data_IF_780380984482
#
_entry.id   IF_780380984482
#
_cell.length_a   1.000
_cell.length_b   1.000
_cell.length_c   1.000
_cell.angle_alpha   90.00
_cell.angle_beta   90.00
_cell.angle_gamma   90.00
#
_symmetry.space_group_name_H-M   'P 1'
#
loop_
_entity.id
_entity.type
_entity.pdbx_description
1 polymer ?
#
# COMPACT_ATOMS: atom_id res chain seq x y z
N UNK A 1 -4.63 -8.88 28.91
CA UNK A 1 -4.16 -7.36 28.76
C UNK A 1 -5.08 -6.29 29.30
N UNK A 2 -4.59 -5.49 30.36
CA UNK A 2 -5.24 -4.10 30.03
C UNK A 2 -5.93 -3.20 29.76
N UNK A 3 -7.09 -2.98 29.48
CA UNK A 3 -7.59 -2.10 28.74
C UNK A 3 -7.40 -1.01 27.66
N UNK A 4 -6.42 -0.04 28.17
CA UNK A 4 -5.03 0.93 27.84
C UNK A 4 -4.22 0.25 26.94
N UNK A 5 -3.80 -1.17 27.11
CA UNK A 5 -2.79 -1.71 26.38
C UNK A 5 -3.55 -2.16 25.09
N UNK A 6 -4.67 -2.17 24.80
CA UNK A 6 -5.80 -2.80 23.63
C UNK A 6 -5.69 -1.68 22.93
N UNK A 7 -6.05 -0.68 23.06
CA UNK A 7 -6.48 0.96 22.81
C UNK A 7 -5.30 1.07 22.13
N UNK A 8 -4.36 1.51 22.87
CA UNK A 8 -2.70 1.57 22.19
C UNK A 8 -2.21 0.97 20.99
N UNK A 9 -2.26 -0.49 21.27
CA UNK A 9 -2.40 -1.05 19.99
C UNK A 9 -2.86 -1.04 19.05
N UNK A 10 -4.62 -1.10 19.26
CA UNK A 10 -5.21 -0.94 18.00
C UNK A 10 -5.10 0.52 17.25
N UNK A 11 -5.01 2.01 17.90
CA UNK A 11 -4.21 2.64 17.25
C UNK A 11 -3.13 2.89 16.85
N UNK A 12 -2.31 2.46 17.02
CA UNK A 12 -0.80 1.50 16.30
C UNK A 12 -1.40 1.01 14.98
N UNK A 13 -2.09 0.11 15.27
CA UNK A 13 -2.48 -1.15 13.95
C UNK A 13 -3.16 0.02 13.19
N UNK A 14 -4.09 1.11 13.66
CA UNK A 14 -4.65 1.99 12.29
C UNK A 14 -3.74 2.82 11.75
N UNK A 15 -3.13 3.55 12.75
CA UNK A 15 -2.37 4.80 12.47
C UNK A 15 -0.80 4.40 11.69
N UNK A 16 -0.50 3.50 12.05
CA UNK A 16 0.62 3.24 11.15
C UNK A 16 0.39 2.99 9.25
N UNK A 17 -0.39 2.14 8.83
CA UNK A 17 -0.88 1.98 7.66
C UNK A 17 -1.38 3.63 6.77
N UNK A 18 -2.07 4.23 7.86
CA UNK A 18 -2.69 5.33 7.26
C UNK A 18 -1.42 6.25 7.20
N UNK A 19 -0.37 6.49 8.43
CA UNK A 19 1.06 7.19 7.97
C UNK A 19 1.69 6.99 6.79
N UNK A 20 1.93 5.75 6.60
CA UNK A 20 2.19 5.23 5.13
C UNK A 20 2.05 6.18 4.18
N UNK A 21 0.73 5.89 3.37
CA UNK A 21 -0.61 6.18 3.01
C UNK A 21 -0.11 7.57 2.90
N UNK A 22 -0.97 8.59 3.71
CA UNK A 22 -0.66 9.70 3.51
C UNK A 22 0.79 10.38 3.77
N UNK A 23 2.23 9.42 3.56
CA UNK A 23 3.47 10.15 3.60
C UNK A 23 3.71 9.75 2.23
N UNK A 24 3.07 8.90 1.46
CA UNK A 24 3.17 8.67 -0.25
C UNK A 24 2.74 9.35 -0.58
N UNK A 25 1.47 9.85 -0.65
CA UNK A 25 0.53 10.46 -0.74
C UNK A 25 1.30 12.39 -0.67
N UNK A 26 2.12 12.62 0.15
CA UNK A 26 2.51 13.58 -0.01
C UNK A 26 3.85 13.91 -0.58
N UNK A 27 4.33 13.28 -0.47
CA UNK A 27 5.85 13.38 -1.00
C UNK A 27 5.81 12.82 -2.95
N UNK A 28 4.66 12.41 -2.94
CA UNK A 28 4.41 11.60 -4.60
C UNK A 28 2.95 11.62 -4.80
N UNK A 29 2.31 12.99 -4.99
CA UNK A 29 0.54 12.98 -5.10
C UNK A 29 0.21 12.06 -6.03
N UNK A 30 -0.76 11.49 -6.00
CA UNK A 30 -1.67 10.62 -6.86
C UNK A 30 -2.60 11.72 -8.22
N UNK A 31 -2.32 11.50 -9.14
CA UNK A 31 -2.52 12.08 -10.23
C UNK A 31 -4.48 11.82 -10.09
N UNK A 32 -4.55 13.81 -10.64
CA UNK A 32 -5.94 13.74 -10.54
C UNK A 32 -6.51 13.46 -11.80
N UNK A 33 -7.72 12.85 -11.98
CA UNK A 33 -8.22 12.62 -13.35
C UNK A 33 -8.70 14.16 -14.02
N UNK A 34 -8.96 14.73 -13.50
CA UNK A 34 -9.49 15.86 -14.19
C UNK A 34 -7.98 17.23 -14.85
N UNK A 35 -6.78 16.47 -14.39
CA UNK A 35 -5.65 17.25 -14.71
C UNK A 35 -5.17 16.56 -15.82
N UNK A 36 -5.79 15.71 -16.06
CA UNK A 36 -5.90 15.06 -17.74
C UNK A 36 -6.66 14.35 -18.51
N UNK A 37 -8.12 14.90 -18.20
CA UNK A 37 -9.41 15.01 -19.04
C UNK A 37 -10.02 15.90 -18.61
N UNK A 38 -9.66 17.01 -19.29
CA UNK A 38 -10.26 18.54 -19.54
C UNK A 38 -11.63 18.13 -20.56
N UNK A 39 -12.54 19.20 -19.83
CA UNK A 39 -13.72 19.06 -20.84
C UNK A 39 -13.25 19.20 -22.20
N UNK A 40 -12.29 20.13 -22.79
CA UNK A 40 -12.02 20.17 -24.05
C UNK A 40 -12.10 18.67 -25.05
N UNK A 41 -11.72 17.41 -24.40
CA UNK A 41 -11.49 16.43 -24.76
C UNK A 41 -12.64 15.73 -24.97
N UNK A 42 -13.80 15.95 -23.93
CA UNK A 42 -14.47 14.79 -23.48
C UNK A 42 -16.40 15.36 -23.92
N UNK A 43 -16.20 16.91 -23.70
CA UNK A 43 -17.66 17.70 -24.18
C UNK A 43 -17.55 16.86 -25.74
N UNK A 44 -19.05 16.75 -25.87
CA UNK A 44 -19.11 16.77 -27.53
C UNK A 44 -19.10 17.55 -28.47
N UNK A 45 -18.34 17.67 -29.60
CA UNK A 45 -18.35 18.78 -30.39
C UNK A 45 -19.59 18.99 -31.06
N UNK A 46 -19.61 20.62 -31.68
CA UNK A 46 -20.99 20.79 -31.90
C UNK A 46 -21.78 20.08 -33.32
N UNK A 47 -23.06 19.25 -33.39
CA UNK A 47 -23.54 18.88 -34.91
C UNK A 47 -22.52 19.42 -36.00
N UNK A 48 -22.34 20.44 -36.20
CA UNK A 48 -21.59 21.42 -37.39
C UNK A 48 -20.10 20.66 -37.30
N UNK A 49 -19.20 20.22 -36.12
CA UNK A 49 -18.06 19.51 -36.24
C UNK A 49 -17.68 18.41 -36.29
N UNK A 50 -19.07 17.12 -36.39
CA UNK A 50 -19.17 16.46 -36.61
C UNK A 50 -17.93 16.11 -37.49
N UNK A 51 -17.10 16.10 -38.45
CA UNK A 51 -16.23 15.00 -39.27
C UNK A 51 -15.54 14.11 -39.00
N UNK A 52 -15.04 13.10 -39.81
CA UNK A 52 -14.19 11.65 -39.05
C UNK A 52 -12.56 12.13 -39.13
N UNK A 53 -12.88 13.31 -39.78
CA UNK A 53 -10.92 13.45 -39.08
C UNK A 53 -11.07 14.33 -37.43
N UNK A 54 -11.99 14.96 -37.02
CA UNK A 54 -12.22 15.61 -36.09
C UNK A 54 -12.10 14.81 -34.66
N UNK A 55 -13.18 13.48 -34.84
CA UNK A 55 -13.48 12.19 -34.44
C UNK A 55 -11.99 11.77 -34.30
N UNK A 56 -11.23 11.42 -35.34
CA UNK A 56 -10.01 10.79 -34.89
C UNK A 56 -9.25 11.52 -33.67
N UNK A 57 -9.14 12.85 -34.22
CA UNK A 57 -8.10 13.16 -33.68
C UNK A 57 -8.63 13.36 -31.88
N UNK A 58 -9.95 13.64 -31.76
CA UNK A 58 -10.60 13.59 -29.86
C UNK A 58 -10.01 12.40 -29.80
N UNK A 59 -10.33 10.93 -30.19
CA UNK A 59 -10.09 9.68 -29.86
C UNK A 59 -8.53 9.22 -29.57
N UNK A 60 -7.04 10.27 -30.81
CA UNK A 60 -6.16 10.32 -30.37
C UNK A 60 -5.87 10.86 -28.76
N UNK A 61 -6.74 11.99 -28.77
CA UNK A 61 -6.58 13.17 -27.77
C UNK A 61 -6.62 12.56 -26.38
N UNK A 62 -7.97 11.71 -26.63
CA UNK A 62 -8.31 11.03 -25.22
C UNK A 62 -7.81 9.73 -24.77
N UNK A 63 -6.85 8.87 -25.68
CA UNK A 63 -5.77 7.82 -25.62
C UNK A 63 -4.55 8.47 -25.62
N UNK A 64 -4.19 9.05 -25.53
CA UNK A 64 -2.90 9.83 -24.99
C UNK A 64 -3.26 10.91 -23.63
N UNK A 65 -4.10 11.02 -23.45
CA UNK A 65 -4.72 11.81 -22.09
C UNK A 65 -4.87 10.24 -21.02
N UNK A 66 -5.72 9.51 -21.17
CA UNK A 66 -5.85 7.95 -20.31
C UNK A 66 -4.65 7.72 -20.36
N UNK A 67 -3.39 7.05 -21.48
CA UNK A 67 -2.02 6.74 -20.98
C UNK A 67 -1.27 7.83 -20.47
N UNK A 68 -1.13 9.16 -20.19
CA UNK A 68 -0.68 10.08 -19.46
C UNK A 68 -1.01 9.83 -17.89
N UNK A 69 -2.50 9.16 -17.54
CA UNK A 69 -2.63 9.69 -16.11
C UNK A 69 -2.41 7.92 -16.21
N UNK A 70 -2.48 7.05 -16.55
CA UNK A 70 -2.15 5.70 -16.51
C UNK A 70 -0.43 5.58 -15.95
N UNK A 71 -0.05 6.27 -16.53
CA UNK A 71 1.69 6.05 -16.22
C UNK A 71 2.20 7.01 -15.16
N UNK A 72 1.30 7.94 -14.95
CA UNK A 72 1.62 9.01 -13.52
C UNK A 72 0.84 8.08 -12.11
N UNK A 73 -0.28 7.46 -12.32
CA UNK A 73 -1.38 6.34 -11.84
C UNK A 73 0.10 5.32 -11.13
N UNK A 74 0.15 4.55 -12.35
CA UNK A 74 1.33 3.31 -11.88
C UNK A 74 2.54 3.89 -11.10
N UNK A 75 3.19 5.24 -11.84
CA UNK A 75 3.91 5.94 -10.71
C UNK A 75 4.05 6.09 -9.69
N UNK A 76 3.00 6.60 -9.06
CA UNK A 76 2.19 6.51 -8.22
C UNK A 76 2.06 5.41 -7.29
N UNK A 77 1.48 4.60 -7.49
CA UNK A 77 1.25 3.13 -7.26
C UNK A 77 2.66 2.32 -6.80
N UNK A 78 3.62 2.65 -7.72
CA UNK A 78 4.73 2.15 -7.11
C UNK A 78 5.35 2.61 -6.35
N UNK A 79 5.69 4.05 -5.98
CA UNK A 79 6.39 4.67 -4.81
C UNK A 79 5.18 4.15 -3.52
N UNK A 80 4.07 3.62 -3.40
CA UNK A 80 3.22 3.30 -2.26
C UNK A 80 3.46 1.80 -2.16
N UNK A 81 3.67 1.18 -2.75
CA UNK A 81 3.83 -0.30 -2.78
C UNK A 81 5.68 -0.52 -2.50
N UNK A 82 6.57 -0.26 -2.92
CA UNK A 82 7.64 0.14 -2.70
C UNK A 82 8.38 0.74 -1.07
N UNK A 83 7.31 1.41 -0.99
CA UNK A 83 7.37 2.02 0.40
C UNK A 83 6.42 1.71 1.44
N UNK A 84 5.12 0.75 1.11
CA UNK A 84 4.46 0.08 2.66
C UNK A 84 5.12 -1.21 2.93
N UNK A 85 5.52 -1.90 1.28
CA UNK A 85 6.36 -3.31 1.93
C UNK A 85 7.66 -3.37 2.56
N UNK A 86 8.61 -2.53 2.68
CA UNK A 86 9.35 -2.30 3.37
C UNK A 86 9.04 -1.97 4.94
N UNK A 87 8.17 -0.80 5.41
CA UNK A 87 7.86 0.03 6.48
C UNK A 87 7.29 -0.98 6.84
N UNK A 88 6.28 -2.19 6.49
CA UNK A 88 5.31 -2.84 7.01
C UNK A 88 6.66 -4.63 7.69
N UNK A 89 7.96 -4.43 6.37
CA UNK A 89 8.54 -5.95 7.14
C UNK A 89 9.14 -5.18 8.59
N UNK A 90 9.48 -3.86 8.49
CA UNK A 90 10.26 -3.08 9.53
C UNK A 90 9.51 -3.23 10.95
N UNK A 91 7.91 -3.08 10.11
CA UNK A 91 7.13 -2.94 11.53
C UNK A 91 7.29 -3.70 12.09
N UNK A 92 6.78 -5.20 11.73
CA UNK A 92 6.52 -6.51 12.21
C UNK A 92 7.78 -7.00 12.97
N UNK A 93 9.07 -7.00 11.49
CA UNK A 93 10.57 -7.75 12.87
C UNK A 93 10.82 -6.46 14.33
N UNK A 94 10.79 -5.03 14.11
CA UNK A 94 10.83 -4.28 15.28
C UNK A 94 9.32 -4.63 16.54
N UNK A 95 8.08 -4.80 16.17
CA UNK A 95 7.53 -4.93 17.01
C UNK A 95 7.30 -6.36 17.35
N UNK A 96 8.35 -7.80 17.31
CA UNK A 96 8.42 -9.13 17.39
C UNK A 96 9.73 -8.68 18.62
N UNK A 97 10.89 -7.83 18.42
CA UNK A 97 11.59 -7.85 19.17
C UNK A 97 11.34 -6.90 20.42
N UNK A 98 10.14 -5.81 20.39
CA UNK A 98 9.73 -5.12 21.65
C UNK A 98 9.28 -5.73 22.41
N UNK A 99 9.55 -5.55 24.24
CA UNK A 99 9.11 -6.55 25.29
C UNK A 99 7.86 -5.35 25.62
N UNK A 100 7.07 -4.22 24.62
CA UNK A 100 6.54 -3.43 25.50
C UNK A 100 5.08 -3.76 25.25
N UNK A 101 4.11 -4.36 26.14
CA UNK A 101 2.77 -5.54 25.75
C UNK A 101 1.64 -4.62 25.51
N UNK A 102 1.81 -3.69 24.63
CA UNK A 102 0.95 -2.77 23.92
C UNK A 102 1.49 -2.35 22.32
N UNK A 103 2.70 -1.81 22.36
CA UNK A 103 3.44 -1.62 21.28
C UNK A 103 3.67 -2.38 20.28
N UNK A 104 4.09 -4.10 20.99
CA UNK A 104 4.68 -5.66 19.99
C UNK A 104 3.44 -5.37 19.20
N UNK A 105 2.48 -5.88 20.25
CA UNK A 105 1.27 -6.29 19.18
C UNK A 105 0.68 -4.99 18.11
N UNK A 106 0.56 -3.86 18.73
CA UNK A 106 0.40 -2.65 17.28
C UNK A 106 1.22 -2.43 16.65
N UNK A 107 2.57 -3.01 16.94
CA UNK A 107 3.40 -2.32 15.62
C UNK A 107 3.25 -3.73 14.22
N UNK A 108 2.97 -5.22 14.98
CA UNK A 108 3.03 -6.39 14.59
C UNK A 108 2.05 -6.25 13.64
N UNK A 109 0.80 -5.70 14.12
CA UNK A 109 -0.89 -5.54 13.05
C UNK A 109 -0.63 -4.77 12.50
N UNK A 110 -0.19 -3.43 12.99
CA UNK A 110 0.04 -2.49 11.77
C UNK A 110 0.91 -2.85 10.63
N UNK A 111 1.76 -3.03 11.02
CA UNK A 111 2.70 -3.74 9.97
C UNK A 111 2.39 -4.66 8.91
N UNK A 112 1.55 -5.67 9.47
CA UNK A 112 0.66 -6.69 8.69
C UNK A 112 -0.14 -5.75 7.68
N UNK A 113 -0.95 -4.98 8.38
CA UNK A 113 -2.24 -4.16 7.71
C UNK A 113 -1.47 -3.20 6.52
N UNK A 114 -0.35 -2.40 6.89
CA UNK A 114 0.30 -1.90 5.90
C UNK A 114 0.75 -2.71 4.69
N UNK A 115 0.92 -4.11 4.88
CA UNK A 115 1.84 -4.64 3.53
C UNK A 115 0.17 -5.43 3.05
N UNK A 116 -0.53 -5.60 3.53
CA UNK A 116 -2.00 -5.94 3.09
C UNK A 116 -2.75 -4.74 1.97
N UNK A 117 -2.47 -3.34 2.64
CA UNK A 117 -2.68 -2.15 2.11
C UNK A 117 -1.65 -2.06 0.82
N UNK A 118 -0.78 -2.79 0.41
CA UNK A 118 0.19 -1.89 -0.03
C UNK A 118 0.16 -2.93 -0.77
N UNK A 119 -0.70 -4.28 -0.92
CA UNK A 119 -0.80 -5.43 -2.09
C UNK A 119 -1.90 -4.67 -2.20
N UNK A 120 -2.82 -4.61 -1.76
CA UNK A 120 -4.63 -4.60 -2.65
C UNK A 120 -4.47 -3.32 -3.04
N UNK A 121 -3.68 -1.63 -2.63
CA UNK A 121 -4.22 -0.54 -3.79
C UNK A 121 -2.89 -0.77 -4.98
N UNK A 122 -1.75 -1.73 -4.90
CA UNK A 122 -1.06 -1.36 -5.98
C UNK A 122 -1.30 -2.86 -7.11
N UNK A 123 -2.15 -3.57 -6.67
CA UNK A 123 -2.34 -4.82 -7.08
C UNK A 123 -2.47 -4.71 -8.78
N UNK A 124 -3.32 -4.17 -9.49
CA UNK A 124 -3.41 -4.37 -10.77
C UNK A 124 -2.16 -3.30 -11.78
N UNK A 125 -1.06 -2.70 -10.84
CA UNK A 125 -0.21 -2.20 -11.29
C UNK A 125 1.12 -2.96 -11.63
N UNK A 126 1.18 -3.86 -10.68
CA UNK A 126 2.25 -4.53 -9.98
C UNK A 126 2.34 -5.74 -11.34
N UNK A 127 3.67 -6.04 -11.83
CA UNK A 127 3.72 -7.29 -12.82
C UNK A 127 3.92 -8.53 -11.88
N UNK A 128 3.51 -9.43 -12.25
CA UNK A 128 3.26 -11.38 -11.65
C UNK A 128 4.69 -11.34 -10.93
N UNK A 129 5.52 -11.07 -11.44
CA UNK A 129 7.17 -11.58 -11.06
C UNK A 129 7.28 -10.30 -9.38
N UNK A 130 6.97 -9.64 -9.16
CA UNK A 130 7.00 -8.37 -8.74
C UNK A 130 5.94 -8.90 -7.06
N UNK A 131 4.63 -9.25 -7.23
CA UNK A 131 3.70 -9.64 -6.74
C UNK A 131 4.48 -11.10 -6.04
N UNK A 132 4.74 -12.02 -6.65
CA UNK A 132 4.91 -13.23 -6.34
C UNK A 132 6.12 -13.10 -4.82
N UNK A 133 7.47 -12.58 -5.50
CA UNK A 133 8.67 -12.42 -4.70
C UNK A 133 8.51 -11.35 -3.46
N UNK A 134 7.43 -10.23 -3.59
CA UNK A 134 7.44 -9.81 -2.32
C UNK A 134 6.19 -10.66 -1.26
N UNK A 135 5.42 -11.23 -2.06
CA UNK A 135 4.60 -11.93 -0.79
C UNK A 135 5.60 -12.95 -0.65
N UNK A 136 6.44 -13.88 -1.28
CA UNK A 136 6.98 -15.10 -1.07
C UNK A 136 8.06 -14.11 0.19
N UNK A 137 8.88 -13.00 0.31
CA UNK A 137 9.54 -12.27 1.13
C UNK A 137 8.68 -12.12 2.44
N UNK A 138 7.60 -11.09 2.46
CA UNK A 138 6.98 -11.20 3.66
C UNK A 138 6.19 -12.51 4.48
N UNK A 139 5.88 -13.50 3.53
CA UNK A 139 5.48 -14.61 4.16
C UNK A 139 6.68 -15.47 5.02
N UNK A 140 8.09 -15.16 4.14
CA UNK A 140 9.49 -15.53 4.81
C UNK A 140 9.40 -14.82 6.20
N UNK A 141 9.41 -13.72 6.06
CA UNK A 141 9.51 -12.78 7.49
C UNK A 141 8.39 -12.99 8.55
N UNK A 142 7.40 -13.36 7.99
CA UNK A 142 6.10 -14.04 9.17
C UNK A 142 6.41 -15.26 9.66
N UNK A 143 7.33 -16.14 8.80
CA UNK A 143 7.04 -17.30 9.49
C UNK A 143 8.87 -17.09 10.31
N UNK A 144 9.50 -16.58 9.80
CA UNK A 144 10.48 -16.25 10.74
C UNK A 144 10.48 -15.68 12.02
N UNK A 145 9.37 -14.73 12.27
CA UNK A 145 9.05 -13.76 13.33
C UNK A 145 8.17 -14.60 14.01
N UNK A 146 7.04 -15.42 13.66
CA UNK A 146 6.42 -16.21 14.12
C UNK A 146 7.03 -17.65 15.13
N UNK A 147 8.08 -17.94 14.60
CA UNK A 147 9.24 -19.16 15.17
C UNK A 147 9.80 -19.22 16.23
N UNK A 148 10.56 -17.42 15.83
CA UNK A 148 10.85 -17.22 17.26
C UNK A 148 10.24 -16.33 18.42
N UNK A 149 8.92 -16.21 17.91
CA UNK A 149 7.90 -15.91 18.82
C UNK A 149 7.53 -16.66 19.91
N UNK A 150 6.97 -17.68 19.15
CA UNK A 150 6.81 -19.36 19.96
C UNK A 150 7.73 -19.75 20.35
N UNK A 151 8.92 -19.80 19.85
CA UNK A 151 10.23 -20.28 20.47
C UNK A 151 10.83 -19.92 21.87
N UNK A 152 10.57 -18.28 22.17
CA UNK A 152 10.65 -18.03 23.16
C UNK A 152 9.56 -18.11 24.43
N UNK A 153 8.37 -17.99 23.80
CA UNK A 153 7.53 -18.41 25.04
C UNK A 153 7.68 -19.72 25.26
N UNK A 154 7.89 -20.70 24.78
CA UNK A 154 8.38 -21.84 25.27
C UNK A 154 9.35 -22.38 25.68
N UNK A 155 10.42 -21.53 25.99
CA UNK A 155 11.45 -21.47 26.78
C UNK A 155 11.05 -21.03 28.04
N UNK A 156 10.81 -19.75 27.97
CA UNK A 156 9.93 -19.13 29.25
C UNK A 156 9.18 -20.36 30.18
N UNK A 157 8.47 -21.00 29.92
CA UNK A 157 7.40 -21.88 30.26
C UNK A 157 8.28 -23.20 30.82
N UNK A 158 8.93 -23.88 30.21
CA UNK A 158 10.21 -24.54 31.06
C UNK A 158 11.14 -24.08 32.11
N UNK A 159 11.28 -22.83 32.25
CA UNK A 159 12.22 -22.31 33.18
C UNK A 159 11.20 -21.84 34.11
N UNK A 160 10.17 -21.31 34.48
CA UNK A 160 9.12 -21.32 35.45
C UNK A 160 8.09 -22.43 36.03
N UNK A 161 8.37 -23.75 35.22
CA UNK A 161 7.64 -24.99 35.92
C UNK A 161 8.38 -25.71 35.92
#
# INVERSE_FOLDING_TARGET
MKGINFAIAMGIAILLPMLVFYGVKTFSPAPNWEDYHTGQFFEEPPAEDITPAKKAEMARQREEASARYNAANKQHQMHLFFTAVPVGLIAVIAGTFIRVPALAPGMVFGGIITLVEGYLFNWPELSDPIKFVSLLTALIVLGITAYRRLGSDEKKKTLDG
#
